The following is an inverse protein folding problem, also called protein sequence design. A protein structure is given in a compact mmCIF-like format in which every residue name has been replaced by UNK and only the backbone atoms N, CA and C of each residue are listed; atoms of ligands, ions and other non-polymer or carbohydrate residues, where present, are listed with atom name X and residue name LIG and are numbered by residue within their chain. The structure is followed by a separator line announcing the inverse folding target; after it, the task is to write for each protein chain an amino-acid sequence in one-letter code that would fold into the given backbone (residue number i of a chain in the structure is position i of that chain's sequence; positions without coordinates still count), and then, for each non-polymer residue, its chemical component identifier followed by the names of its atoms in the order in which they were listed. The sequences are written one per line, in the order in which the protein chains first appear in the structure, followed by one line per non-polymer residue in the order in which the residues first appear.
data_IF_851335631837
#
_entry.id   IF_851335631837
#
_cell.length_a   1.000
_cell.length_b   1.000
_cell.length_c   1.000
_cell.angle_alpha   90.00
_cell.angle_beta   90.00
_cell.angle_gamma   90.00
#
_symmetry.space_group_name_H-M   'P 1'
#
loop_
_entity.id
_entity.type
_entity.pdbx_description
1 polymer ?
#
# COMPACT_ATOMS: atom_id res chain seq x y z
N UNK A 1 -2.59 8.14 4.30
CA UNK A 1 -3.73 8.55 5.17
C UNK A 1 -4.51 9.40 4.04
N UNK A 2 -3.94 10.76 3.76
CA UNK A 2 -4.97 11.74 3.07
C UNK A 2 -5.56 11.18 1.95
N UNK A 3 -4.80 10.18 0.88
CA UNK A 3 -5.59 9.33 0.05
C UNK A 3 -7.04 8.86 0.10
N UNK A 4 -6.91 8.18 1.61
CA UNK A 4 -8.60 7.56 1.79
C UNK A 4 -9.20 8.37 3.11
N UNK A 5 -9.03 9.70 3.23
CA UNK A 5 -9.76 10.32 4.08
C UNK A 5 -8.97 10.16 5.46
N UNK A 6 -8.05 9.48 5.83
CA UNK A 6 -7.23 9.38 7.04
C UNK A 6 -7.21 10.84 7.72
N UNK A 7 -6.30 11.06 8.91
CA UNK A 7 -6.12 12.19 9.66
C UNK A 7 -4.79 12.79 9.01
N UNK A 8 -4.21 13.48 9.20
CA UNK A 8 -3.49 14.94 8.37
C UNK A 8 -1.91 13.84 9.04
N UNK A 9 -1.59 13.34 10.16
CA UNK A 9 -0.81 12.17 9.69
C UNK A 9 0.02 11.74 8.70
N UNK A 10 -0.72 11.79 7.82
CA UNK A 10 0.06 10.81 6.49
C UNK A 10 -0.11 9.37 7.03
N UNK A 11 -0.10 8.93 8.12
CA UNK A 11 0.55 7.50 8.25
C UNK A 11 -0.44 6.76 8.26
N UNK A 12 -0.48 5.03 8.18
CA UNK A 12 -0.92 3.95 8.52
C UNK A 12 -1.12 3.58 9.76
N UNK A 13 -0.69 4.24 10.80
CA UNK A 13 -0.97 3.44 12.23
C UNK A 13 -2.00 3.72 12.86
N UNK A 14 -2.11 2.90 13.29
CA UNK A 14 -3.62 2.29 13.97
C UNK A 14 -4.85 2.05 13.12
N UNK A 15 -4.24 1.93 11.86
CA UNK A 15 -5.51 1.27 11.02
C UNK A 15 -5.47 -0.09 10.78
N UNK A 16 -6.66 -0.68 11.57
CA UNK A 16 -7.05 -2.01 11.57
C UNK A 16 -7.75 -2.42 11.05
N UNK A 17 -8.46 -1.78 9.88
CA UNK A 17 -9.54 -1.78 8.84
C UNK A 17 -8.93 -1.74 7.84
N UNK A 18 -9.68 -1.96 6.37
CA UNK A 18 -9.15 -2.08 5.02
C UNK A 18 -9.64 -0.63 4.76
N UNK A 19 -9.52 -0.03 3.73
CA UNK A 19 -10.60 1.25 3.48
C UNK A 19 -11.32 0.54 2.77
N UNK A 20 -13.24 0.83 3.14
CA UNK A 20 -14.24 0.70 2.93
C UNK A 20 -14.78 0.53 1.14
N UNK A 21 -15.18 -0.20 0.72
CA UNK A 21 -16.37 -0.06 -0.43
C UNK A 21 -15.13 -1.04 -1.23
N UNK A 22 -15.57 -0.93 -2.56
CA UNK A 22 -14.33 -1.45 -3.63
C UNK A 22 -13.72 -0.31 -4.32
N UNK A 23 -14.05 1.32 -3.87
CA UNK A 23 -13.12 1.99 -4.75
C UNK A 23 -12.59 2.76 -4.05
N UNK A 24 -11.00 2.94 -4.36
CA UNK A 24 -9.62 3.80 -3.61
C UNK A 24 -10.23 5.10 -4.22
N UNK A 25 -10.19 6.21 -2.99
CA UNK A 25 -10.48 7.36 -3.17
C UNK A 25 -8.96 8.43 -3.94
N UNK A 26 -7.95 7.51 -3.49
CA UNK A 26 -6.89 8.54 -3.97
C UNK A 26 -6.30 8.11 -5.57
N UNK A 27 -7.24 7.51 -6.13
CA UNK A 27 -7.14 7.14 -7.70
C UNK A 27 -5.99 6.20 -7.87
N UNK A 28 -6.06 5.71 -9.54
CA UNK A 28 -4.71 5.22 -10.01
C UNK A 28 -3.33 5.88 -9.53
N UNK A 29 -2.17 5.14 -9.51
CA UNK A 29 -0.72 5.60 -9.38
C UNK A 29 -0.31 6.37 -10.24
N UNK A 30 0.57 7.09 -10.38
CA UNK A 30 0.99 8.32 -11.40
C UNK A 30 1.45 7.10 -12.75
N UNK A 31 2.11 6.34 -12.67
CA UNK A 31 2.91 5.58 -13.15
C UNK A 31 2.57 4.36 -13.95
N UNK A 32 0.72 4.13 -13.33
CA UNK A 32 -0.06 3.24 -14.27
C UNK A 32 0.37 2.86 -15.36
N UNK A 33 -0.06 4.07 -15.97
CA UNK A 33 -0.62 4.61 -17.76
C UNK A 33 0.77 3.75 -18.07
N UNK A 34 2.12 4.52 -18.17
CA UNK A 34 3.35 4.07 -17.80
C UNK A 34 3.77 2.51 -18.09
N UNK A 35 3.18 1.65 -17.21
CA UNK A 35 3.53 0.16 -16.82
C UNK A 35 2.86 -0.22 -18.10
N UNK A 36 1.60 0.21 -18.67
CA UNK A 36 1.11 -0.54 -19.20
C UNK A 36 1.16 -0.13 -20.98
N UNK A 37 1.78 1.13 -20.98
CA UNK A 37 2.58 1.40 -22.13
C UNK A 37 3.64 0.41 -22.54
N UNK A 38 4.81 0.32 -21.38
CA UNK A 38 5.69 -0.56 -21.89
C UNK A 38 5.06 -2.09 -21.91
N UNK A 39 4.51 -2.63 -20.60
CA UNK A 39 3.99 -4.05 -21.27
C UNK A 39 3.21 -4.55 -22.61
N UNK A 40 2.57 -3.44 -23.06
CA UNK A 40 2.15 -3.22 -24.60
C UNK A 40 3.36 -3.13 -26.03
N UNK A 41 4.44 -2.62 -25.68
CA UNK A 41 5.66 -2.95 -26.32
C UNK A 41 6.80 -3.65 -25.97
N UNK A 42 6.38 -4.56 -25.47
CA UNK A 42 7.46 -5.66 -25.37
C UNK A 42 7.44 -6.49 -26.29
N UNK A 43 8.83 -7.06 -26.41
CA UNK A 43 9.06 -8.03 -27.62
C UNK A 43 8.68 -9.32 -27.00
N UNK A 44 8.95 -9.61 -25.70
CA UNK A 44 8.82 -10.82 -25.13
C UNK A 44 7.81 -10.52 -23.86
N UNK A 45 6.44 -10.68 -24.26
CA UNK A 45 4.90 -10.43 -23.27
C UNK A 45 5.38 -11.03 -21.76
N UNK A 46 4.28 -9.83 -20.95
CA UNK A 46 4.64 -10.71 -19.40
C UNK A 46 3.12 -10.46 -18.97
N UNK A 47 3.20 -11.38 -18.48
CA UNK A 47 1.25 -11.07 -17.72
C UNK A 47 1.56 -10.24 -16.44
N UNK A 48 0.75 -9.31 -16.49
CA UNK A 48 0.68 -8.07 -15.34
C UNK A 48 -0.29 -8.84 -14.39
N UNK A 49 0.26 -9.44 -12.55
CA UNK A 49 -0.61 -9.37 -11.86
C UNK A 49 -0.97 -7.84 -11.40
N UNK A 50 -1.90 -7.25 -11.78
CA UNK A 50 -2.20 -6.45 -11.03
C UNK A 50 -3.23 -6.11 -9.75
N UNK A 51 -2.27 -5.53 -8.74
CA UNK A 51 -2.85 -5.99 -7.18
C UNK A 51 -3.02 -4.77 -6.82
N UNK A 52 -2.69 -3.90 -7.44
CA UNK A 52 -2.64 -1.92 -7.38
C UNK A 52 -3.68 -1.66 -6.33
N UNK A 53 -4.91 -1.85 -6.72
CA UNK A 53 -6.54 -1.37 -6.20
C UNK A 53 -6.44 -2.20 -4.99
N UNK A 54 -6.08 -3.21 -4.93
CA UNK A 54 -6.37 -4.24 -3.73
C UNK A 54 -5.58 -4.19 -2.87
N UNK A 55 -4.31 -3.75 -2.99
CA UNK A 55 -3.50 -3.30 -1.96
C UNK A 55 -3.53 -2.06 -1.73
N UNK A 56 -4.33 -0.96 -2.05
CA UNK A 56 -4.75 0.61 -1.82
C UNK A 56 -5.43 0.13 -0.72
N UNK A 57 -6.82 -0.58 -1.33
CA UNK A 57 -7.59 -0.76 -0.04
C UNK A 57 -7.08 -0.96 1.25
N UNK A 58 -5.72 -1.78 1.39
CA UNK A 58 -5.10 -2.75 2.26
C UNK A 58 -4.34 -1.60 3.49
N UNK A 59 -4.76 -0.43 4.33
CA UNK A 59 -3.69 0.32 4.79
C UNK A 59 -3.89 -0.42 6.24
N UNK A 60 -4.27 -1.60 6.52
CA UNK A 60 -4.35 -2.20 7.62
C UNK A 60 -3.27 -3.30 7.45
N UNK A 61 -2.75 -3.54 6.73
CA UNK A 61 -1.61 -4.33 6.07
C UNK A 61 -0.46 -4.69 6.59
N UNK A 62 -0.20 -3.50 6.69
CA UNK A 62 1.18 -2.74 7.22
C UNK A 62 1.89 -3.19 8.59
N UNK A 63 3.06 -2.90 8.84
CA UNK A 63 3.58 -3.44 10.07
C UNK A 63 3.64 -1.99 10.85
N UNK A 64 3.36 -0.94 10.37
CA UNK A 64 3.59 0.07 10.96
C UNK A 64 4.66 0.41 11.98
N UNK A 65 4.12 0.36 13.28
CA UNK A 65 4.91 0.36 14.37
C UNK A 65 6.45 -0.72 15.10
N UNK A 66 5.47 -2.01 14.17
CA UNK A 66 5.92 -3.06 14.59
C UNK A 66 7.13 -3.51 13.34
N UNK A 67 7.66 -2.57 13.29
CA UNK A 67 8.64 -3.09 11.82
C UNK A 67 10.62 -3.11 12.45
N UNK A 68 10.22 -3.61 13.81
CA UNK A 68 11.70 -3.24 14.54
C UNK A 68 11.40 -4.50 15.47
N UNK A 69 12.22 -5.33 15.86
CA UNK A 69 13.00 -6.42 17.04
C UNK A 69 11.77 -5.87 18.44
N UNK A 70 10.84 -7.32 18.60
CA UNK A 70 9.92 -6.86 19.71
C UNK A 70 10.50 -6.98 20.62
N UNK A 71 11.82 -7.21 20.77
CA UNK A 71 12.72 -7.87 21.98
C UNK A 71 13.91 -6.30 22.58
N UNK A 72 13.51 -5.50 21.47
CA UNK A 72 14.54 -4.95 21.99
C UNK A 72 13.28 -2.98 22.70
N UNK A 73 12.30 -3.28 22.76
CA UNK A 73 11.25 -2.66 23.54
C UNK A 73 10.97 -0.99 22.89
N UNK A 74 11.52 -1.25 22.02
CA UNK A 74 11.44 0.47 20.95
C UNK A 74 10.28 0.24 19.82
N UNK A 75 9.27 1.03 20.05
CA UNK A 75 8.81 1.36 18.58
C UNK A 75 9.60 2.16 17.64
N UNK A 76 9.30 1.77 16.41
CA UNK A 76 9.78 2.33 14.90
C UNK A 76 9.00 3.14 14.87
N UNK A 77 9.29 4.01 13.59
CA UNK A 77 8.70 5.16 12.80
C UNK A 77 7.64 4.01 12.29
N UNK A 78 6.45 4.46 12.13
CA UNK A 78 5.42 3.67 11.52
C UNK A 78 6.04 3.44 9.64
N UNK A 79 6.10 2.28 9.55
CA UNK A 79 6.64 1.85 8.23
C UNK A 79 4.69 0.92 7.24
N UNK A 80 4.91 2.27 6.30
CA UNK A 80 3.50 2.22 5.53
C UNK A 80 3.92 1.62 3.56
N UNK A 81 5.00 0.78 4.05
CA UNK A 81 5.71 0.14 2.40
C UNK A 81 5.60 -0.92 2.87
N UNK A 82 5.94 -1.30 3.70
CA UNK A 82 6.27 -3.07 4.30
C UNK A 82 4.78 -4.00 4.41
N UNK A 83 5.05 -4.60 4.32
CA UNK A 83 3.47 -5.66 4.70
C UNK A 83 3.78 -6.73 5.83
N UNK A 84 3.30 -6.63 6.79
CA UNK A 84 2.57 -8.16 7.54
C UNK A 84 2.60 -9.26 7.12
N UNK A 85 3.53 -10.56 7.49
CA UNK A 85 2.83 -11.97 7.53
C UNK A 85 2.93 -12.40 8.59
N UNK A 86 1.89 -13.36 7.96
CA UNK A 86 1.03 -14.27 9.00
C UNK A 86 1.98 -15.58 9.06
#
# INVERSE_FOLDING_TARGET
AKEWGGSSSGSCAGETKPVGGFFYPGGAPNFEAQLLYVLRKMSKPATLLDVTRLSQLRKDGHPSLYNVDPSSGKKGSPDCSHWCLA
#
